data_IF_443511084007
#
_entry.id   IF_443511084007
#
_cell.length_a   1.000
_cell.length_b   1.000
_cell.length_c   1.000
_cell.angle_alpha   90.00
_cell.angle_beta   90.00
_cell.angle_gamma   90.00
#
_symmetry.space_group_name_H-M   'P 1'
#
loop_
_entity.id
_entity.type
_entity.pdbx_description
1 polymer ?
#
# COMPACT_ATOMS: atom_id res chain seq x y z
N UNK A 1 58.61 23.44 -78.91
CA UNK A 1 57.95 24.62 -78.57
C UNK A 1 56.55 24.21 -79.47
N UNK A 2 56.68 23.39 -80.82
CA UNK A 2 55.85 22.89 -81.41
C UNK A 2 54.20 22.29 -80.77
N UNK A 3 54.91 21.10 -80.28
CA UNK A 3 54.33 20.29 -79.03
C UNK A 3 53.48 20.74 -77.83
N UNK A 4 53.91 22.10 -77.20
CA UNK A 4 53.73 22.83 -76.06
C UNK A 4 52.67 23.90 -76.61
N UNK A 5 52.51 24.20 -77.75
CA UNK A 5 51.65 24.81 -78.94
C UNK A 5 50.29 24.18 -79.02
N UNK A 6 50.57 22.98 -79.29
CA UNK A 6 49.56 22.22 -79.56
C UNK A 6 48.50 22.07 -77.93
N UNK A 7 49.74 20.84 -76.97
CA UNK A 7 49.08 21.11 -75.99
C UNK A 7 47.92 22.33 -75.26
N UNK A 8 48.43 23.39 -75.85
CA UNK A 8 48.23 24.56 -75.23
C UNK A 8 46.34 24.93 -76.03
N UNK A 9 46.78 24.95 -77.56
CA UNK A 9 45.23 24.97 -77.98
C UNK A 9 44.72 24.31 -77.81
N UNK A 10 44.69 22.42 -77.40
CA UNK A 10 44.07 21.77 -77.05
C UNK A 10 43.19 22.20 -75.95
N UNK A 11 44.08 22.47 -74.99
CA UNK A 11 43.56 22.48 -73.54
C UNK A 11 42.93 24.16 -73.47
N UNK A 12 43.06 24.94 -74.15
CA UNK A 12 42.02 25.63 -74.67
C UNK A 12 40.41 25.81 -75.34
N UNK A 13 40.94 24.79 -76.47
CA UNK A 13 39.73 24.23 -77.44
C UNK A 13 38.39 23.64 -76.67
N UNK A 14 39.12 22.68 -75.38
CA UNK A 14 38.36 22.61 -74.34
C UNK A 14 37.65 23.35 -73.05
N UNK A 15 38.64 24.16 -72.73
CA UNK A 15 37.76 25.16 -72.12
C UNK A 15 36.52 26.09 -72.80
N UNK A 16 36.42 26.45 -74.05
CA UNK A 16 35.59 27.13 -74.51
C UNK A 16 34.29 26.81 -73.93
N UNK A 17 34.12 25.02 -74.89
CA UNK A 17 32.85 24.73 -74.34
C UNK A 17 32.20 24.46 -72.68
N UNK A 18 33.19 24.49 -71.68
CA UNK A 18 32.92 24.20 -70.26
C UNK A 18 32.94 25.83 -69.81
N UNK A 19 32.94 27.16 -70.34
CA UNK A 19 32.95 28.32 -69.72
C UNK A 19 31.64 28.41 -70.58
N UNK A 20 31.14 28.16 -71.59
CA UNK A 20 30.02 28.08 -72.06
C UNK A 20 28.46 27.24 -71.78
N UNK A 21 29.30 26.13 -70.94
CA UNK A 21 28.25 25.41 -69.79
C UNK A 21 27.76 25.92 -68.71
N UNK A 22 29.14 26.43 -68.18
CA UNK A 22 29.33 26.81 -66.63
C UNK A 22 28.87 28.68 -66.41
N UNK A 23 28.64 29.50 -67.63
CA UNK A 23 27.89 30.46 -68.11
C UNK A 23 26.08 30.50 -68.38
N UNK A 24 25.57 29.17 -68.90
CA UNK A 24 24.61 28.99 -68.98
C UNK A 24 23.84 28.23 -67.93
N UNK A 25 24.73 27.77 -67.15
CA UNK A 25 23.88 27.27 -65.53
C UNK A 25 24.10 28.57 -65.02
N UNK A 26 24.89 29.45 -64.79
CA UNK A 26 24.26 30.10 -64.05
C UNK A 26 23.02 31.29 -64.22
N UNK A 27 23.27 31.53 -65.29
CA UNK A 27 21.81 32.08 -66.36
C UNK A 27 20.88 31.36 -65.70
N UNK A 28 20.40 30.43 -66.59
CA UNK A 28 19.60 29.43 -65.30
C UNK A 28 19.26 29.43 -63.93
N UNK A 29 20.32 29.69 -63.28
CA UNK A 29 20.37 29.29 -61.81
C UNK A 29 19.49 30.83 -61.47
N UNK A 30 19.79 31.87 -62.29
CA UNK A 30 19.63 33.28 -61.89
C UNK A 30 18.14 33.45 -62.21
N UNK A 31 18.05 33.08 -63.50
CA UNK A 31 16.30 32.81 -63.57
C UNK A 31 15.69 32.17 -62.70
N UNK A 32 15.73 30.64 -62.39
CA UNK A 32 14.67 29.70 -61.56
C UNK A 32 15.57 30.46 -60.39
N UNK A 33 16.05 31.44 -59.88
CA UNK A 33 16.16 31.54 -57.96
C UNK A 33 15.21 32.55 -58.36
N UNK A 34 14.84 33.44 -59.36
CA UNK A 34 13.93 34.90 -59.06
C UNK A 34 12.36 34.18 -58.90
N UNK A 35 12.37 33.12 -59.90
CA UNK A 35 10.83 32.53 -60.25
C UNK A 35 10.70 31.53 -59.38
N UNK A 36 11.23 30.96 -58.44
CA UNK A 36 10.99 29.75 -57.56
C UNK A 36 11.54 30.67 -55.95
N UNK A 37 11.92 31.48 -56.33
CA UNK A 37 12.22 32.31 -54.54
C UNK A 37 10.77 32.96 -54.49
N UNK A 38 10.57 33.87 -55.59
CA UNK A 38 9.07 34.42 -55.74
C UNK A 38 7.85 33.61 -55.68
N UNK A 39 7.71 32.74 -55.82
CA UNK A 39 6.72 31.75 -55.65
C UNK A 39 6.47 31.09 -54.26
N UNK A 40 7.69 30.68 -53.51
CA UNK A 40 8.04 30.13 -52.29
C UNK A 40 7.52 31.41 -51.40
N UNK A 41 7.74 32.62 -51.75
CA UNK A 41 7.68 33.76 -51.02
C UNK A 41 6.05 33.61 -50.77
N UNK A 42 5.59 33.80 -52.19
CA UNK A 42 4.00 34.07 -51.88
C UNK A 42 3.38 33.14 -51.85
N UNK A 43 3.77 31.63 -51.59
CA UNK A 43 3.26 30.78 -50.79
C UNK A 43 3.53 30.18 -49.88
N UNK A 44 4.32 31.04 -48.79
CA UNK A 44 4.78 31.23 -47.76
C UNK A 44 3.73 32.25 -46.73
N UNK A 45 3.86 33.20 -48.08
CA UNK A 45 2.34 34.26 -47.32
C UNK A 45 1.01 33.93 -47.34
N UNK A 46 0.97 32.84 -48.45
CA UNK A 46 -0.63 32.59 -48.30
C UNK A 46 -0.60 31.71 -47.19
N UNK A 47 0.26 30.96 -46.34
CA UNK A 47 0.22 30.06 -45.36
C UNK A 47 -0.06 30.98 -44.04
N UNK A 48 0.22 32.27 -44.11
CA UNK A 48 -0.43 33.26 -43.12
C UNK A 48 1.15 33.55 -42.18
N UNK A 49 2.37 33.03 -42.75
CA UNK A 49 3.42 32.83 -41.76
C UNK A 49 3.44 34.41 -41.40
N UNK A 50 3.36 35.49 -42.15
CA UNK A 50 3.36 36.77 -41.42
C UNK A 50 3.13 37.12 -40.48
N UNK A 51 1.83 37.00 -40.44
CA UNK A 51 0.76 36.88 -39.63
C UNK A 51 1.14 36.28 -38.13
N UNK A 52 1.62 34.96 -38.09
CA UNK A 52 1.69 33.86 -37.41
C UNK A 52 3.04 34.56 -36.39
N UNK A 53 4.20 35.40 -37.57
CA UNK A 53 5.51 36.11 -36.88
C UNK A 53 5.58 37.12 -36.33
N UNK A 54 3.78 38.03 -35.90
CA UNK A 54 4.06 39.39 -35.86
C UNK A 54 4.86 39.63 -34.83
N UNK A 55 4.15 40.33 -33.50
CA UNK A 55 5.24 40.67 -32.63
C UNK A 55 6.26 39.47 -32.11
N UNK A 56 6.83 38.75 -32.90
CA UNK A 56 8.13 37.95 -32.70
C UNK A 56 9.41 38.78 -32.35
N UNK A 57 10.66 38.05 -31.97
CA UNK A 57 11.87 38.56 -31.93
C UNK A 57 12.43 38.81 -33.11
N UNK A 58 11.97 37.72 -33.83
CA UNK A 58 12.34 37.36 -35.54
C UNK A 58 11.78 38.18 -36.68
N UNK A 59 10.76 38.46 -36.11
CA UNK A 59 9.64 39.58 -37.45
C UNK A 59 10.47 41.23 -36.97
N UNK A 60 10.48 41.48 -35.57
CA UNK A 60 11.47 42.71 -35.48
C UNK A 60 12.84 42.68 -36.12
N UNK A 61 13.58 42.00 -35.55
CA UNK A 61 14.87 42.16 -36.90
C UNK A 61 14.35 42.32 -38.04
N UNK A 62 13.68 41.84 -39.04
CA UNK A 62 13.24 41.63 -40.20
C UNK A 62 12.72 42.40 -40.58
N UNK A 63 11.85 42.90 -40.19
CA UNK A 63 11.40 44.44 -40.21
C UNK A 63 12.18 45.55 -40.54
N UNK A 64 13.14 45.35 -39.59
CA UNK A 64 14.37 46.23 -39.08
C UNK A 64 15.07 46.45 -40.65
N UNK A 65 15.16 45.74 -41.69
CA UNK A 65 15.84 45.39 -42.73
C UNK A 65 15.19 45.48 -44.34
N UNK A 66 13.50 46.03 -43.51
CA UNK A 66 12.23 46.28 -44.72
C UNK A 66 12.08 44.72 -44.96
N UNK A 67 12.34 43.58 -44.45
CA UNK A 67 11.82 42.61 -45.02
C UNK A 67 10.61 41.37 -44.08
N UNK A 68 9.80 41.13 -44.86
CA UNK A 68 8.65 40.12 -44.08
C UNK A 68 9.14 38.60 -43.90
N UNK A 69 8.73 38.11 -43.38
CA UNK A 69 8.66 36.38 -42.65
C UNK A 69 8.57 35.57 -43.79
N UNK A 70 8.06 35.70 -44.60
CA UNK A 70 7.28 35.18 -46.20
C UNK A 70 8.61 35.71 -46.94
N UNK A 71 9.22 37.06 -46.97
CA UNK A 71 9.61 37.56 -47.58
C UNK A 71 11.34 36.72 -47.49
N UNK A 72 11.55 36.69 -46.17
CA UNK A 72 12.60 36.31 -45.82
C UNK A 72 13.16 34.93 -46.47
N UNK A 73 11.97 34.00 -46.24
CA UNK A 73 11.84 32.37 -46.87
C UNK A 73 12.21 32.29 -48.16
N UNK A 74 11.42 33.47 -48.89
CA UNK A 74 12.15 33.34 -50.24
C UNK A 74 13.38 33.71 -50.64
N UNK A 75 13.87 34.85 -50.06
CA UNK A 75 15.31 35.35 -50.32
C UNK A 75 16.27 34.42 -49.67
N UNK A 76 15.94 33.42 -48.89
CA UNK A 76 16.90 32.38 -48.59
C UNK A 76 16.68 31.28 -49.81
N UNK A 77 15.63 30.77 -50.41
CA UNK A 77 15.43 29.79 -51.25
C UNK A 77 16.14 30.39 -52.89
N UNK A 78 16.23 31.88 -53.00
CA UNK A 78 16.45 32.54 -54.26
C UNK A 78 18.22 32.46 -54.14
N UNK A 79 18.89 32.35 -53.06
CA UNK A 79 20.17 32.72 -52.37
C UNK A 79 20.70 31.46 -52.77
N UNK A 80 19.84 30.07 -52.13
CA UNK A 80 20.16 28.74 -52.37
C UNK A 80 20.63 28.48 -53.79
N UNK A 81 19.38 28.87 -54.70
CA UNK A 81 19.63 28.10 -56.30
C UNK A 81 20.61 28.96 -56.56
N UNK A 82 20.76 30.61 -56.36
CA UNK A 82 22.29 30.89 -56.73
C UNK A 82 23.48 30.30 -56.55
N UNK A 83 23.24 29.35 -54.81
CA UNK A 83 24.95 29.03 -54.66
C UNK A 83 24.41 27.84 -55.07
N UNK A 84 23.43 26.69 -55.48
CA UNK A 84 23.85 25.33 -56.21
C UNK A 84 23.85 25.87 -57.71
N UNK A 85 23.72 26.99 -58.36
CA UNK A 85 23.93 27.44 -60.06
C UNK A 85 25.72 27.61 -59.50
N UNK A 86 26.23 28.05 -58.90
CA UNK A 86 27.82 28.37 -58.68
C UNK A 86 28.59 27.44 -58.94
N UNK A 87 28.08 26.46 -57.34
CA UNK A 87 28.26 24.72 -57.40
C UNK A 87 28.14 24.63 -58.99
N UNK A 88 27.19 23.98 -59.34
CA UNK A 88 27.14 23.21 -60.81
C UNK A 88 27.74 24.66 -62.17
N UNK A 89 28.14 25.38 -62.16
CA UNK A 89 29.17 26.12 -62.99
C UNK A 89 30.32 25.84 -62.67
N UNK A 90 31.22 25.56 -61.55
CA UNK A 90 32.19 24.82 -60.64
C UNK A 90 32.81 23.46 -61.41
N UNK A 91 31.26 22.88 -61.24
CA UNK A 91 31.17 21.42 -61.33
C UNK A 91 31.59 21.25 -63.20
N UNK A 92 31.02 22.03 -64.10
CA UNK A 92 31.31 21.73 -65.46
C UNK A 92 32.52 22.56 -65.92
N UNK A 93 33.17 23.28 -65.08
CA UNK A 93 34.29 23.91 -65.25
C UNK A 93 35.33 22.40 -65.29
N UNK A 94 34.96 21.42 -64.52
CA UNK A 94 35.60 20.17 -64.14
C UNK A 94 37.20 20.70 -63.65
N UNK A 95 37.50 21.26 -62.33
CA UNK A 95 38.35 21.45 -61.67
C UNK A 95 38.32 20.41 -60.27
N UNK A 96 39.07 19.30 -60.67
CA UNK A 96 38.87 18.15 -59.35
C UNK A 96 39.26 18.75 -57.96
N UNK A 97 40.06 19.46 -57.69
CA UNK A 97 40.22 20.17 -56.44
C UNK A 97 38.29 20.82 -55.81
N UNK A 98 37.64 21.47 -56.76
CA UNK A 98 36.85 22.01 -56.65
C UNK A 98 35.51 21.15 -56.53
N UNK A 99 36.05 19.99 -57.54
CA UNK A 99 34.40 18.71 -57.64
C UNK A 99 33.91 18.45 -56.11
N UNK A 100 35.16 17.89 -55.63
CA UNK A 100 34.83 17.39 -54.29
C UNK A 100 33.86 18.12 -53.03
N UNK A 101 34.55 19.30 -53.25
CA UNK A 101 33.76 20.57 -52.58
C UNK A 101 32.37 21.04 -53.14
N UNK A 102 32.00 21.26 -54.29
CA UNK A 102 30.93 20.99 -55.02
C UNK A 102 29.73 20.10 -54.77
N UNK A 103 30.18 18.68 -54.78
CA UNK A 103 29.48 17.56 -54.68
C UNK A 103 28.68 17.83 -52.90
N UNK A 104 30.04 17.37 -52.01
CA UNK A 104 29.52 18.15 -50.86
C UNK A 104 28.53 19.18 -49.87
N UNK A 105 28.78 20.22 -50.99
CA UNK A 105 28.29 21.50 -50.74
C UNK A 105 26.62 21.39 -51.60
N UNK A 106 26.46 20.54 -52.64
CA UNK A 106 25.10 20.31 -53.30
C UNK A 106 24.32 19.60 -52.31
N UNK A 107 25.02 18.69 -51.97
CA UNK A 107 24.05 17.50 -50.88
C UNK A 107 23.92 18.66 -49.43
N UNK A 108 24.23 18.85 -48.61
CA UNK A 108 24.36 19.81 -47.65
C UNK A 108 23.08 20.88 -47.78
N UNK A 109 22.97 21.60 -48.97
CA UNK A 109 22.34 22.76 -49.27
C UNK A 109 20.68 22.34 -49.23
N UNK A 110 20.06 20.92 -49.35
CA UNK A 110 19.03 20.58 -49.00
C UNK A 110 18.64 20.57 -47.48
N UNK A 111 19.41 20.52 -46.96
CA UNK A 111 19.85 20.10 -45.38
C UNK A 111 19.51 21.44 -44.55
N UNK A 112 20.56 22.27 -45.27
CA UNK A 112 20.31 23.14 -44.90
C UNK A 112 19.32 24.77 -44.98
N UNK A 113 18.78 23.95 -46.64
CA UNK A 113 16.68 25.24 -46.80
C UNK A 113 16.13 24.67 -45.65
N UNK A 114 15.90 23.02 -45.49
CA UNK A 114 15.09 22.26 -44.67
C UNK A 114 15.03 22.50 -43.28
N UNK A 115 16.56 23.18 -42.67
CA UNK A 115 16.30 23.38 -41.35
C UNK A 115 15.89 24.78 -41.37
N UNK A 116 16.72 25.75 -42.44
CA UNK A 116 16.24 26.99 -42.30
C UNK A 116 14.52 27.68 -42.43
N UNK A 117 13.58 26.83 -42.95
CA UNK A 117 12.42 26.46 -43.35
C UNK A 117 11.97 26.43 -41.72
N UNK A 118 11.97 24.98 -41.53
CA UNK A 118 11.75 25.04 -40.13
C UNK A 118 12.20 25.84 -38.81
N UNK A 119 13.18 26.74 -39.05
CA UNK A 119 13.32 27.94 -37.59
C UNK A 119 12.79 28.69 -38.11
N UNK A 120 12.45 29.47 -39.15
CA UNK A 120 11.29 30.67 -39.58
C UNK A 120 9.65 30.06 -39.37
N UNK A 121 9.68 28.77 -39.87
CA UNK A 121 8.23 28.49 -39.73
C UNK A 121 8.45 27.95 -37.65
N UNK A 122 9.08 27.27 -37.50
CA UNK A 122 9.21 26.85 -36.10
C UNK A 122 8.63 28.03 -34.97
N UNK A 123 9.91 29.16 -35.69
CA UNK A 123 9.52 30.60 -34.59
C UNK A 123 8.33 31.24 -34.70
N UNK A 124 7.22 30.95 -35.75
CA UNK A 124 6.28 31.91 -35.84
C UNK A 124 5.30 30.42 -35.49
N UNK A 125 5.08 29.48 -35.56
CA UNK A 125 4.51 28.73 -34.72
C UNK A 125 4.47 28.53 -33.11
N UNK A 126 5.67 28.41 -32.78
CA UNK A 126 6.30 28.89 -31.09
C UNK A 126 5.29 30.08 -30.78
N UNK A 127 5.82 30.92 -31.29
CA UNK A 127 5.04 32.03 -31.18
C UNK A 127 3.14 32.71 -30.96
N UNK A 128 2.95 32.05 -32.07
CA UNK A 128 1.58 31.50 -32.00
C UNK A 128 0.83 30.63 -31.13
N UNK A 129 1.49 29.35 -30.65
CA UNK A 129 1.36 28.53 -29.19
C UNK A 129 1.48 29.54 -27.99
N UNK A 130 2.43 30.56 -27.80
CA UNK A 130 2.54 31.18 -27.00
C UNK A 130 1.40 32.62 -26.60
N UNK A 131 1.08 32.93 -28.06
CA UNK A 131 -0.01 33.85 -27.83
C UNK A 131 -1.40 33.12 -27.53
N UNK A 132 -1.91 31.94 -27.83
CA UNK A 132 -3.02 31.50 -27.55
C UNK A 132 -2.60 30.69 -25.59
N UNK A 133 -1.74 30.11 -25.26
CA UNK A 133 -1.30 30.20 -24.01
C UNK A 133 -1.38 31.51 -23.39
N UNK A 134 -0.94 32.70 -23.99
CA UNK A 134 -1.08 33.82 -22.99
C UNK A 134 -2.67 34.54 -23.04
N UNK A 135 -3.48 34.38 -23.87
CA UNK A 135 -4.53 34.59 -24.33
C UNK A 135 -5.81 33.31 -23.06
N UNK A 136 -5.43 31.98 -22.85
CA UNK A 136 -5.77 31.36 -22.45
C UNK A 136 -5.70 31.67 -20.69
N UNK A 137 -4.55 31.99 -20.12
CA UNK A 137 -3.73 32.18 -19.13
C UNK A 137 -4.34 33.37 -18.31
N UNK A 138 -4.95 34.73 -19.07
CA UNK A 138 -5.10 35.79 -19.23
C UNK A 138 -5.64 36.30 -17.74
N UNK A 139 -6.43 35.37 -16.81
CA UNK A 139 -6.90 35.51 -15.60
C UNK A 139 -6.49 34.89 -14.47
N UNK A 140 -5.00 34.76 -14.32
CA UNK A 140 -3.89 34.42 -13.42
C UNK A 140 -2.84 35.48 -13.40
N UNK A 141 -2.67 35.22 -12.13
CA UNK A 141 -1.79 36.32 -11.54
C UNK A 141 0.20 35.71 -12.05
N UNK A 142 0.00 34.83 -12.31
CA UNK A 142 1.30 34.36 -12.96
C UNK A 142 1.50 34.06 -14.52
N UNK A 143 0.35 34.11 -14.84
CA UNK A 143 0.02 34.22 -16.20
C UNK A 143 1.84 34.74 -17.69
N UNK A 144 2.29 35.70 -17.02
CA UNK A 144 3.13 36.28 -17.54
C UNK A 144 4.21 35.29 -17.47
N UNK A 145 4.61 34.52 -16.39
CA UNK A 145 5.78 34.38 -16.03
C UNK A 145 5.93 32.85 -16.89
N UNK A 146 4.76 32.05 -16.71
CA UNK A 146 3.89 30.66 -17.32
C UNK A 146 4.22 31.17 -18.89
N UNK A 147 3.75 31.75 -19.57
CA UNK A 147 3.93 32.26 -20.81
C UNK A 147 5.22 32.06 -21.49
N UNK A 148 5.82 33.29 -20.80
CA UNK A 148 7.37 33.28 -20.90
C UNK A 148 8.09 32.01 -21.11
N UNK A 149 8.09 30.85 -19.97
CA UNK A 149 8.32 29.82 -19.56
C UNK A 149 8.26 28.95 -21.02
N UNK A 150 6.70 29.22 -21.09
CA UNK A 150 6.59 28.64 -22.60
C UNK A 150 7.09 28.61 -23.67
N UNK A 151 7.17 30.34 -23.99
CA UNK A 151 7.62 30.72 -25.29
C UNK A 151 9.55 30.33 -25.10
N UNK A 152 10.06 30.44 -24.08
CA UNK A 152 11.27 29.76 -24.00
C UNK A 152 11.28 28.83 -24.60
N UNK A 153 10.77 27.34 -24.04
CA UNK A 153 10.44 26.05 -24.42
C UNK A 153 10.61 26.11 -25.52
N UNK A 154 9.37 26.60 -26.35
CA UNK A 154 9.12 26.12 -27.78
C UNK A 154 10.21 26.97 -28.50
N UNK A 155 10.92 27.74 -28.09
CA UNK A 155 12.09 28.38 -28.91
C UNK A 155 13.15 27.97 -29.11
N UNK A 156 13.21 26.89 -27.70
CA UNK A 156 14.94 26.21 -27.48
C UNK A 156 14.81 25.04 -28.07
N UNK A 157 13.13 24.47 -28.23
CA UNK A 157 12.94 22.96 -29.08
C UNK A 157 13.32 23.57 -30.15
N UNK A 158 12.83 24.31 -31.24
CA UNK A 158 12.65 25.04 -32.77
C UNK A 158 14.06 25.30 -33.34
N UNK A 159 14.82 25.68 -32.47
CA UNK A 159 15.89 26.31 -32.52
C UNK A 159 17.18 25.19 -32.34
N UNK A 160 16.80 23.76 -31.59
CA UNK A 160 17.68 23.31 -31.81
C UNK A 160 17.23 21.87 -32.63
N UNK A 161 15.74 21.80 -33.03
CA UNK A 161 15.23 21.23 -33.97
C UNK A 161 15.76 21.39 -35.47
N UNK A 162 16.02 22.93 -35.50
CA UNK A 162 16.27 23.43 -37.37
C UNK A 162 17.95 23.57 -37.29
N UNK A 163 18.64 23.43 -36.01
CA UNK A 163 20.32 23.12 -36.31
C UNK A 163 20.25 21.58 -36.80
N UNK A 164 19.52 20.94 -36.04
CA UNK A 164 19.48 19.35 -35.92
C UNK A 164 19.47 18.96 -37.64
N UNK A 165 18.30 19.50 -38.17
CA UNK A 165 17.89 19.44 -39.85
C UNK A 165 18.93 19.97 -40.13
N UNK A 166 19.50 21.26 -40.33
CA UNK A 166 20.88 21.87 -40.78
C UNK A 166 21.82 21.44 -41.05
N UNK A 167 21.83 19.92 -40.51
CA UNK A 167 23.04 18.97 -40.03
C UNK A 167 24.40 19.76 -39.10
N UNK A 168 23.86 20.72 -38.57
CA UNK A 168 25.00 21.89 -38.01
C UNK A 168 24.50 20.78 -36.54
N UNK A 169 26.21 20.62 -35.74
CA UNK A 169 26.48 19.66 -34.85
C UNK A 169 26.04 20.73 -33.06
N UNK A 170 24.71 20.55 -32.99
CA UNK A 170 23.76 21.35 -32.02
C UNK A 170 24.45 20.51 -30.67
N UNK A 171 25.11 19.40 -30.73
CA UNK A 171 25.60 18.71 -29.73
C UNK A 171 25.95 19.37 -28.09
N UNK A 172 26.57 20.44 -28.51
CA UNK A 172 26.69 21.27 -27.28
C UNK A 172 25.61 22.21 -26.85
N UNK A 173 24.92 22.70 -28.11
CA UNK A 173 23.38 23.73 -27.56
C UNK A 173 22.91 22.38 -27.03
N UNK A 174 22.38 21.71 -27.63
CA UNK A 174 21.76 20.55 -26.96
C UNK A 174 22.00 19.78 -25.48
N UNK A 175 23.14 19.53 -24.92
CA UNK A 175 23.82 19.47 -23.70
C UNK A 175 23.46 20.66 -22.80
N UNK A 176 23.67 21.90 -23.05
CA UNK A 176 23.53 23.26 -22.32
C UNK A 176 21.95 23.36 -21.94
N UNK A 177 21.18 23.00 -23.22
CA UNK A 177 19.61 22.77 -22.86
C UNK A 177 19.47 22.43 -21.73
N UNK A 178 19.48 20.44 -22.20
CA UNK A 178 19.80 19.64 -21.32
C UNK A 178 19.55 20.06 -19.80
N UNK A 179 20.98 20.24 -19.60
CA UNK A 179 21.55 21.00 -18.34
C UNK A 179 20.82 21.77 -17.64
N UNK A 180 20.56 22.86 -18.49
CA UNK A 180 19.70 23.87 -18.27
C UNK A 180 18.04 23.13 -17.47
N UNK A 181 17.36 22.36 -18.48
CA UNK A 181 16.09 22.03 -18.11
C UNK A 181 16.16 20.64 -17.31
N UNK A 182 16.94 20.11 -16.69
CA UNK A 182 17.32 19.05 -15.75
C UNK A 182 17.70 19.92 -14.51
N UNK A 183 18.13 21.44 -14.67
CA UNK A 183 18.04 22.10 -13.07
C UNK A 183 16.29 22.42 -12.86
N UNK A 184 16.13 22.85 -13.45
CA UNK A 184 14.49 23.37 -14.01
C UNK A 184 13.76 23.05 -13.11
N UNK A 185 14.01 20.98 -13.87
CA UNK A 185 12.82 20.19 -13.38
C UNK A 185 13.83 19.98 -12.07
N UNK A 186 14.50 20.02 -11.56
CA UNK A 186 15.09 19.38 -10.49
C UNK A 186 14.48 20.52 -9.17
N UNK A 187 14.24 21.69 -9.26
CA UNK A 187 14.16 23.00 -8.79
C UNK A 187 12.25 22.60 -8.20
N UNK A 188 11.57 23.05 -9.66
CA UNK A 188 10.02 22.89 -9.35
C UNK A 188 9.66 21.46 -8.78
N UNK A 189 10.53 20.49 -9.17
CA UNK A 189 9.64 19.17 -8.55
C UNK A 189 10.45 19.15 -7.22
N UNK A 190 11.39 19.70 -6.49
CA UNK A 190 11.32 19.90 -5.16
C UNK A 190 10.79 20.73 -4.97
N UNK A 191 10.65 22.15 -5.37
CA UNK A 191 9.72 23.21 -5.19
C UNK A 191 7.99 22.33 -3.93
N UNK A 192 7.47 21.83 -5.58
CA UNK A 192 6.12 21.00 -5.52
C UNK A 192 6.07 20.11 -4.30
N UNK A 193 7.12 19.29 -4.22
CA UNK A 193 7.15 18.22 -3.40
C UNK A 193 7.35 18.72 -2.25
N UNK A 194 8.30 19.76 -1.79
CA UNK A 194 8.05 20.00 -0.22
C UNK A 194 6.39 20.71 -0.21
N UNK A 195 6.12 21.99 -0.98
CA UNK A 195 4.78 22.68 -0.62
C UNK A 195 3.70 21.57 -0.22
N UNK A 196 3.77 20.75 -1.49
CA UNK A 196 2.57 19.06 -0.81
C UNK A 196 3.13 18.64 0.17
N UNK A 197 4.50 18.21 0.33
CA UNK A 197 4.62 17.53 1.86
C UNK A 197 4.45 18.42 3.17
N UNK A 198 4.35 19.97 3.59
CA UNK A 198 3.88 20.81 4.05
C UNK A 198 2.35 20.58 4.35
N UNK A 199 1.94 20.77 3.26
CA UNK A 199 0.40 21.03 3.44
C UNK A 199 -0.57 19.63 3.58
N UNK A 200 0.06 18.40 3.14
CA UNK A 200 -0.58 17.04 3.50
C UNK A 200 -0.12 16.95 4.79
N UNK A 201 1.01 17.12 5.40
CA UNK A 201 1.75 16.75 6.69
C UNK A 201 0.28 16.65 7.95
N UNK A 202 -0.54 17.78 8.04
CA UNK A 202 -1.59 18.10 8.95
C UNK A 202 -2.34 17.30 8.92
N UNK A 203 -2.68 17.18 7.54
CA UNK A 203 -4.05 15.94 7.53
C UNK A 203 -3.17 14.20 7.34
N UNK A 204 -2.40 14.02 7.43
CA UNK A 204 -1.48 12.98 7.38
C UNK A 204 -1.99 12.52 8.72
N UNK A 205 -0.99 13.61 9.38
CA UNK A 205 -1.23 13.10 11.54
C UNK A 205 -2.07 13.39 12.18
N UNK A 206 -3.53 14.14 11.74
CA UNK A 206 -4.66 13.47 12.17
C UNK A 206 -5.14 12.72 11.91
N UNK A 207 -5.68 11.91 10.45
CA UNK A 207 -6.13 10.94 10.40
C UNK A 207 -5.52 9.69 11.07
N UNK A 208 -4.34 9.92 11.28
CA UNK A 208 -3.23 8.71 12.22
C UNK A 208 -3.64 8.54 13.73
N UNK A 209 -3.56 9.97 14.08
CA UNK A 209 -4.09 9.96 15.33
C UNK A 209 -5.91 8.83 15.59
N UNK A 210 -6.38 9.39 14.95
CA UNK A 210 -8.00 8.91 14.82
C UNK A 210 -7.98 7.73 14.44
N UNK A 211 -6.88 6.85 13.61
CA UNK A 211 -6.87 5.72 14.01
C UNK A 211 -5.80 4.76 14.42
N UNK A 212 -5.23 5.47 15.71
CA UNK A 212 -4.39 4.68 16.31
C UNK A 212 -5.44 5.11 17.66
N UNK A 213 -6.49 5.84 17.40
CA UNK A 213 -7.80 5.79 19.17
C UNK A 213 -8.41 4.84 18.36
N UNK A 214 -8.90 4.33 17.06
CA UNK A 214 -9.88 3.58 17.15
C UNK A 214 -9.27 2.04 17.21
N UNK A 215 -7.99 1.62 16.75
CA UNK A 215 -7.02 0.72 16.98
C UNK A 215 -6.97 0.02 18.55
N UNK A 216 -6.48 1.30 19.61
CA UNK A 216 -6.85 1.42 21.17
C UNK A 216 -8.10 0.83 21.58
N UNK A 217 -9.44 1.52 21.12
CA UNK A 217 -10.69 1.67 21.42
C UNK A 217 -10.79 -0.05 21.02
N UNK A 218 -10.44 -0.80 19.98
CA UNK A 218 -10.72 -1.96 19.72
C UNK A 218 -9.84 -3.17 20.54
N UNK A 219 -9.12 -2.64 21.01
CA UNK A 219 -8.37 -3.55 22.13
C UNK A 219 -8.64 -3.33 23.32
N UNK A 220 -9.66 -2.27 23.59
CA UNK A 220 -10.43 -2.09 24.74
C UNK A 220 -11.47 -2.94 24.75
N UNK A 221 -12.27 -2.85 23.84
CA UNK A 221 -13.58 -3.50 23.36
C UNK A 221 -13.09 -5.04 23.18
N UNK A 222 -12.01 -5.66 23.04
CA UNK A 222 -11.67 -6.97 22.86
C UNK A 222 -11.23 -7.38 24.58
N UNK A 223 -10.61 -6.69 25.21
CA UNK A 223 -10.21 -6.67 26.34
C UNK A 223 -11.95 -7.06 27.42
N UNK A 224 -12.56 -6.31 27.32
CA UNK A 224 -13.79 -6.22 27.91
C UNK A 224 -14.68 -7.28 27.52
N UNK A 225 -14.61 -7.64 26.68
CA UNK A 225 -15.34 -9.14 25.70
C UNK A 225 -14.66 -10.21 26.48
N UNK A 226 -13.66 -10.15 25.93
CA UNK A 226 -12.42 -11.18 27.36
C UNK A 226 -13.08 -11.50 28.68
N UNK A 227 -13.01 -10.40 28.99
CA UNK A 227 -13.52 -9.98 30.75
C UNK A 227 -15.00 -10.61 31.04
N UNK A 228 -15.92 -10.27 29.60
CA UNK A 228 -17.18 -10.83 30.33
C UNK A 228 -17.68 -12.45 29.58
N UNK A 229 -16.39 -12.76 29.27
CA UNK A 229 -16.84 -14.49 28.68
C UNK A 229 -16.35 -15.20 29.45
N UNK A 230 -15.19 -14.29 31.11
CA UNK A 230 -14.75 -15.34 31.45
C UNK A 230 -15.27 -14.65 32.74
N UNK A 231 -16.31 -13.86 32.67
CA UNK A 231 -17.45 -13.55 33.98
C UNK A 231 -18.39 -14.81 33.57
N UNK A 232 -18.78 -14.40 32.60
CA UNK A 232 -20.43 -16.26 32.17
C UNK A 232 -19.40 -17.14 32.33
N UNK A 233 -18.36 -17.47 32.34
CA UNK A 233 -17.55 -18.64 32.97
C UNK A 233 -17.74 -18.83 34.45
N UNK A 234 -17.81 -17.98 35.05
CA UNK A 234 -17.90 -18.05 36.30
C UNK A 234 -19.29 -18.28 36.93
N UNK A 235 -20.08 -17.65 36.43
CA UNK A 235 -21.43 -17.35 36.32
C UNK A 235 -21.79 -19.08 36.31
N UNK A 236 -21.99 -19.39 35.25
CA UNK A 236 -22.44 -20.88 34.94
C UNK A 236 -21.62 -22.11 36.00
N UNK A 237 -20.25 -22.15 36.38
CA UNK A 237 -19.56 -22.41 36.92
C UNK A 237 -20.12 -22.49 38.49
N UNK A 238 -20.75 -21.31 39.26
CA UNK A 238 -21.72 -21.10 40.11
C UNK A 238 -22.77 -21.89 40.32
N UNK A 239 -23.27 -21.84 39.06
CA UNK A 239 -24.25 -22.71 39.09
C UNK A 239 -24.71 -23.93 38.87
N UNK A 240 -23.63 -24.46 38.32
CA UNK A 240 -23.04 -25.78 37.95
C UNK A 240 -22.89 -26.45 39.51
N UNK A 241 -22.12 -25.70 40.56
CA UNK A 241 -21.89 -25.83 41.84
C UNK A 241 -22.90 -25.79 43.44
N UNK A 242 -24.08 -24.92 42.46
CA UNK A 242 -25.40 -24.70 43.37
C UNK A 242 -26.26 -25.71 43.15
N UNK A 243 -26.15 -26.43 41.67
CA UNK A 243 -26.65 -28.19 41.43
C UNK A 243 -26.11 -29.04 42.28
N UNK A 244 -24.89 -28.72 42.13
CA UNK A 244 -24.37 -30.31 42.62
C UNK A 244 -24.54 -29.78 44.43
N UNK A 245 -24.38 -29.08 44.90
CA UNK A 245 -24.89 -28.73 46.26
C UNK A 245 -26.44 -29.51 46.39
N UNK A 246 -27.04 -28.92 45.85
CA UNK A 246 -28.81 -29.38 45.93
C UNK A 246 -28.87 -30.57 46.11
N UNK A 247 -28.44 -31.36 44.79
CA UNK A 247 -28.33 -32.97 44.75
C UNK A 247 -27.44 -33.72 46.38
N UNK A 248 -26.70 -32.86 46.79
CA UNK A 248 -25.79 -33.19 47.96
C UNK A 248 -26.98 -33.08 48.97
N UNK A 249 -27.31 -31.92 49.54
CA UNK A 249 -28.76 -31.87 50.63
C UNK A 249 -29.60 -33.06 50.49
N UNK A 250 -30.66 -33.29 48.75
CA UNK A 250 -31.00 -34.13 48.54
C UNK A 250 -30.70 -35.69 49.33
N UNK A 251 -29.70 -35.98 48.96
CA UNK A 251 -28.90 -37.17 49.33
C UNK A 251 -28.63 -37.45 50.94
N UNK A 252 -28.73 -36.31 51.65
CA UNK A 252 -28.75 -36.41 52.85
C UNK A 252 -29.95 -36.71 53.36
N UNK A 253 -30.73 -35.61 53.05
CA UNK A 253 -32.53 -35.86 53.63
C UNK A 253 -32.84 -37.63 53.58
N UNK A 254 -32.40 -38.09 52.16
CA UNK A 254 -32.81 -39.34 52.21
C UNK A 254 -31.97 -40.74 52.60
N UNK A 255 -30.57 -39.97 53.36
CA UNK A 255 -29.74 -40.95 54.63
C UNK A 255 -30.40 -40.93 55.84
N UNK A 256 -30.62 -39.42 55.98
CA UNK A 256 -31.72 -39.12 57.60
C UNK A 256 -33.12 -40.27 57.52
N UNK A 257 -33.58 -39.64 56.55
CA UNK A 257 -35.15 -40.80 56.61
C UNK A 257 -34.71 -42.49 56.70
N UNK A 258 -33.79 -43.00 56.19
CA UNK A 258 -33.54 -44.08 56.23
C UNK A 258 -33.10 -44.51 57.55
N UNK A 259 -32.15 -43.53 57.87
CA UNK A 259 -31.63 -43.52 59.62
C UNK A 259 -32.63 -43.69 60.87
N UNK A 260 -33.65 -42.61 60.67
CA UNK A 260 -35.21 -42.40 61.59
C UNK A 260 -35.67 -44.06 61.77
N UNK A 261 -36.37 -44.84 60.24
CA UNK A 261 -36.78 -46.15 60.19
C UNK A 261 -36.03 -46.88 61.18
N UNK A 262 -34.78 -47.12 60.92
CA UNK A 262 -34.08 -48.21 61.79
C UNK A 262 -34.13 -47.98 63.46
N UNK A 263 -33.98 -46.05 63.86
CA UNK A 263 -34.17 -46.60 65.26
C UNK A 263 -35.35 -47.01 65.36
N UNK A 264 -36.79 -46.84 65.28
CA UNK A 264 -37.66 -46.97 65.48
C UNK A 264 -38.24 -48.45 65.36
N UNK A 265 -37.21 -49.57 65.28
CA UNK A 265 -37.03 -51.00 65.12
C UNK A 265 -36.41 -51.35 66.02
N UNK A 266 -35.41 -50.47 66.56
CA UNK A 266 -34.66 -51.10 67.74
C UNK A 266 -35.26 -50.59 69.00
N UNK A 267 -36.10 -49.60 69.48
CA UNK A 267 -36.69 -49.18 70.75
C UNK A 267 -37.31 -50.58 70.88
N UNK A 268 -38.06 -51.05 69.79
CA UNK A 268 -39.45 -51.95 70.07
C UNK A 268 -39.44 -53.24 70.63
N UNK A 269 -37.76 -53.82 70.49
CA UNK A 269 -36.84 -55.18 70.61
C UNK A 269 -36.71 -54.89 71.83
N UNK A 270 -36.14 -53.95 72.58
CA UNK A 270 -35.53 -53.68 73.70
C UNK A 270 -36.88 -53.23 74.82
N UNK A 271 -38.16 -53.07 74.99
CA UNK A 271 -38.79 -52.90 75.51
C UNK A 271 -39.62 -54.05 76.51
N UNK A 272 -39.30 -54.83 75.57
CA UNK A 272 -40.41 -56.50 75.50
C UNK A 272 -39.96 -57.34 76.97
N UNK A 273 -38.21 -56.98 76.01
CA UNK A 273 -37.12 -58.38 77.13
C UNK A 273 -36.92 -57.51 78.85
N UNK A 274 -36.80 -56.14 78.78
CA UNK A 274 -37.05 -55.84 80.28
C UNK A 274 -38.09 -56.17 81.19
N UNK A 275 -38.48 -55.96 80.25
CA UNK A 275 -40.22 -56.62 81.28
C UNK A 275 -40.43 -58.13 81.87
N UNK A 276 -40.45 -58.78 80.90
CA UNK A 276 -40.00 -60.45 80.93
C UNK A 276 -38.57 -60.49 82.72
N UNK A 277 -37.94 -59.89 82.16
CA UNK A 277 -36.54 -59.90 82.87
C UNK A 277 -37.30 -59.56 84.57
N UNK A 278 -37.71 -58.62 84.73
CA UNK A 278 -38.31 -58.00 85.35
C UNK A 278 -39.28 -59.16 86.23
N UNK A 279 -40.11 -59.66 85.47
CA UNK A 279 -41.19 -60.43 85.95
C UNK A 279 -41.00 -61.53 86.73
N UNK A 280 -39.92 -62.29 85.95
CA UNK A 280 -38.51 -63.25 86.13
C UNK A 280 -37.99 -63.47 87.51
N UNK A 281 -37.30 -62.10 87.74
CA UNK A 281 -36.55 -62.15 88.64
C UNK A 281 -37.29 -61.92 90.14
N UNK A 282 -38.52 -61.24 89.85
CA UNK A 282 -39.06 -60.10 91.27
C UNK A 282 -38.07 -59.87 91.98
N UNK A 283 -38.78 -60.46 93.61
CA UNK A 283 -38.21 -60.20 94.85
C UNK A 283 -36.64 -61.04 95.26
N UNK A 284 -36.28 -62.17 94.07
CA UNK A 284 -35.21 -63.54 94.41
C UNK A 284 -34.27 -62.61 93.80
N UNK A 285 -33.70 -61.31 92.99
CA UNK A 285 -32.56 -60.59 93.08
C UNK A 285 -32.83 -59.53 92.26
N UNK A 286 -32.10 -58.65 92.11
CA UNK A 286 -31.74 -57.30 91.39
C UNK A 286 -31.13 -57.05 90.14
N UNK A 287 -31.85 -56.38 89.35
CA UNK A 287 -31.57 -56.30 88.00
C UNK A 287 -30.88 -54.56 87.91
N UNK A 288 -29.53 -55.12 87.35
CA UNK A 288 -28.80 -53.54 86.96
C UNK A 288 -28.78 -53.54 85.58
N UNK A 289 -28.62 -52.19 84.84
CA UNK A 289 -28.59 -52.07 83.35
C UNK A 289 -27.02 -51.46 83.28
N UNK A 290 -25.56 -52.12 82.34
CA UNK A 290 -24.78 -51.17 82.16
C UNK A 290 -24.16 -51.84 80.61
N UNK A 291 -23.85 -50.53 80.18
CA UNK A 291 -23.32 -50.76 78.71
C UNK A 291 -23.86 -51.60 78.28
N UNK A 292 -25.02 -51.72 77.72
CA UNK A 292 -25.91 -52.15 76.95
C UNK A 292 -26.46 -53.89 76.95
N UNK A 293 -25.66 -53.78 78.52
CA UNK A 293 -26.65 -55.28 78.91
C UNK A 293 -27.06 -55.12 80.30
N UNK A 294 -27.41 -56.39 80.88
CA UNK A 294 -28.07 -56.65 81.95
C UNK A 294 -27.25 -57.37 83.30
N UNK A 295 -26.83 -56.75 83.76
CA UNK A 295 -26.08 -57.84 85.27
C UNK A 295 -27.38 -58.11 86.35
N UNK A 296 -27.41 -58.84 86.98
CA UNK A 296 -28.67 -59.87 87.74
C UNK A 296 -27.83 -60.30 88.98
N UNK A 297 -28.15 -59.30 89.91
CA UNK A 297 -27.43 -60.14 91.67
C UNK A 297 -28.09 -61.42 92.43
N UNK A 298 -28.27 -62.21 92.43
CA UNK A 298 -29.13 -63.39 92.98
C UNK A 298 -29.09 -62.86 94.63
N UNK A 299 -30.11 -62.86 95.62
CA UNK A 299 -29.97 -62.32 96.75
C UNK A 299 -30.90 -63.83 97.73
N UNK A 300 -31.62 -64.99 96.47
CA UNK A 300 -31.85 -65.88 97.43
C UNK A 300 -31.62 -66.81 96.10
N UNK A 301 -30.88 -67.87 96.13
CA UNK A 301 -30.46 -68.68 95.21
C UNK A 301 -31.63 -70.16 95.21
N UNK A 302 -31.86 -70.17 96.54
CA UNK A 302 -32.92 -71.39 96.31
C UNK A 302 -34.24 -71.38 95.66
N UNK A 303 -34.52 -69.76 95.63
CA UNK A 303 -36.04 -69.28 95.23
C UNK A 303 -35.91 -69.26 93.66
N UNK A 304 -34.57 -68.89 93.35
CA UNK A 304 -34.18 -67.95 91.76
C UNK A 304 -34.16 -69.11 90.73
N UNK A 305 -35.62 -68.68 89.85
CA UNK A 305 -35.39 -69.59 88.46
C UNK A 305 -34.19 -69.37 87.38
N UNK A 306 -33.20 -69.77 87.43
CA UNK A 306 -32.01 -69.41 87.03
C UNK A 306 -31.85 -69.85 85.17
N UNK A 307 -32.80 -71.07 85.12
CA UNK A 307 -32.79 -71.50 83.98
C UNK A 307 -33.44 -70.82 82.86
N UNK A 308 -34.97 -69.89 83.60
CA UNK A 308 -35.52 -69.17 82.74
C UNK A 308 -35.03 -68.11 82.69
N UNK A 309 -34.29 -67.32 83.42
CA UNK A 309 -33.77 -65.95 83.35
C UNK A 309 -32.65 -66.18 82.11
N UNK A 310 -31.53 -67.37 82.17
CA UNK A 310 -30.59 -67.70 81.46
C UNK A 310 -30.92 -67.91 79.62
N UNK A 311 -32.24 -68.91 79.57
CA UNK A 311 -32.93 -68.92 78.37
C UNK A 311 -33.65 -67.78 77.84
N UNK A 312 -34.36 -66.83 78.52
CA UNK A 312 -35.04 -65.44 78.24
C UNK A 312 -33.72 -64.54 77.57
N UNK A 313 -32.63 -64.41 78.01
CA UNK A 313 -31.36 -63.69 77.93
C UNK A 313 -30.43 -64.40 76.61
N UNK A 314 -30.43 -65.84 76.69
CA UNK A 314 -30.01 -66.45 75.22
C UNK A 314 -30.69 -65.89 73.82
N UNK A 315 -31.89 -66.54 74.53
CA UNK A 315 -33.30 -66.35 73.19
C UNK A 315 -33.16 -64.59 72.41
N UNK A 316 -32.74 -63.73 73.03
CA UNK A 316 -33.02 -62.57 72.77
C UNK A 316 -31.27 -61.69 72.63
N UNK A 317 -30.94 -62.68 72.37
CA UNK A 317 -28.91 -62.58 72.07
C UNK A 317 -28.06 -62.20 72.77
N UNK A 318 -28.50 -62.06 73.96
CA UNK A 318 -27.23 -61.42 75.10
C UNK A 318 -26.72 -63.26 75.67
N UNK A 319 -25.13 -62.77 75.62
CA UNK A 319 -24.27 -64.46 76.23
C UNK A 319 -24.45 -63.94 78.02
N UNK A 320 -24.83 -64.88 78.37
CA UNK A 320 -24.85 -64.61 80.39
C UNK A 320 -24.09 -65.38 80.29
N UNK A 321 -23.32 -65.25 81.64
CA UNK A 321 -21.95 -65.82 82.37
C UNK A 321 -22.37 -65.97 83.97
N UNK A 322 -22.33 -66.85 84.86
CA UNK A 322 -22.66 -66.96 86.22
C UNK A 322 -21.08 -66.74 86.79
N UNK A 323 -21.16 -65.63 87.67
CA UNK A 323 -19.54 -65.63 88.39
C UNK A 323 -20.58 -65.43 89.70
N UNK A 324 -19.32 -66.19 90.80
CA UNK A 324 -19.63 -66.22 92.28
C UNK A 324 -18.92 -64.93 92.85
N UNK A 325 -19.82 -63.88 93.49
CA UNK A 325 -18.97 -63.19 94.00
C UNK A 325 -18.95 -62.76 95.07
N UNK A 326 -18.39 -61.78 95.98
CA UNK A 326 -18.15 -61.94 97.28
C UNK A 326 -19.43 -61.93 98.09
N UNK A 327 -20.30 -61.40 97.62
CA UNK A 327 -21.68 -61.89 98.50
C UNK A 327 -22.94 -61.82 97.77
N UNK A 328 -22.37 -63.55 97.01
CA UNK A 328 -23.44 -64.10 96.33
C UNK A 328 -23.41 -64.48 94.46
N UNK A 329 -24.21 -65.21 94.10
CA UNK A 329 -23.83 -65.64 92.99
C UNK A 329 -24.17 -64.17 91.90
N UNK A 330 -23.93 -63.44 90.37
CA UNK A 330 -24.02 -63.21 89.67
C UNK A 330 -24.21 -63.17 88.19
N UNK A 331 -25.28 -62.78 87.65
CA UNK A 331 -25.31 -62.72 86.24
C UNK A 331 -24.60 -61.75 85.56
N UNK A 332 -24.08 -61.61 84.66
CA UNK A 332 -23.63 -60.92 83.70
C UNK A 332 -23.77 -61.36 82.37
N UNK A 333 -24.60 -60.56 81.64
CA UNK A 333 -25.11 -60.66 80.33
C UNK A 333 -24.82 -59.80 79.41
N UNK A 334 -24.18 -60.11 78.22
CA UNK A 334 -23.96 -58.90 77.72
C UNK A 334 -24.20 -59.55 76.07
N UNK A 335 -24.31 -58.10 75.29
CA UNK A 335 -24.93 -58.44 74.35
C UNK A 335 -24.18 -58.91 72.97
N UNK A 336 -24.36 -60.10 72.72
CA UNK A 336 -23.40 -60.71 71.12
C UNK A 336 -23.27 -59.48 70.12
N UNK A 337 -22.14 -59.24 69.81
CA UNK A 337 -21.75 -58.53 69.04
C UNK A 337 -22.20 -59.33 67.72
N UNK A 338 -23.12 -59.04 66.42
CA UNK A 338 -22.64 -59.57 65.25
C UNK A 338 -22.10 -58.94 64.33
#
# INVERSE_FOLDING_TARGET
MEELLAQFAEAVGQLVPRLGGAAAALVVGWILGRLIGAAASRLVKKLGLDELAEGSAMARVLSSYGVSASGFVGLVIKWTIYASSVLVAIDLLGVPALERFSEAAIEYLPSFIGGMLVLVGGIALAEFLARILGESLSGLPYSRLVVLFARFMLLSIVITMSLMVMKIDATILYSMLNAMFWGISICVGAAVGIALGFSLKDYVASSLKTWAETARKAEREREVQEYEEKMRGYEERVKELCEELERREEKIRELEERSGKRLYEYERLEADIRARLEELVGDTGEIMYAKGGYRIVISDITRFPLAEVLVCLTNNGYRAIVEKGDKGYVIDARPMRR
#
